data_IF_055745794697
#
_entry.id   IF_055745794697
#
_cell.length_a   1.000
_cell.length_b   1.000
_cell.length_c   1.000
_cell.angle_alpha   90.00
_cell.angle_beta   90.00
_cell.angle_gamma   90.00
#
_symmetry.space_group_name_H-M   'P 1'
#
loop_
_entity.id
_entity.type
_entity.pdbx_description
1 polymer ?
#
# COMPACT_ATOMS: atom_id res chain seq x y z
N UNK A 1 -2.72 -26.65 38.49
CA UNK A 1 -2.80 -25.60 37.86
C UNK A 1 -2.26 -25.38 36.62
N UNK A 2 -2.13 -25.84 35.04
CA UNK A 2 -0.88 -25.83 34.54
C UNK A 2 -1.10 -24.24 33.95
N UNK A 3 0.31 -23.55 33.93
CA UNK A 3 0.05 -22.37 33.19
C UNK A 3 0.72 -22.37 31.62
N UNK A 4 -0.22 -22.26 31.25
CA UNK A 4 -0.39 -22.47 29.45
C UNK A 4 0.91 -20.99 29.23
N UNK A 5 1.83 -21.47 29.05
CA UNK A 5 2.78 -20.93 28.28
C UNK A 5 2.45 -19.77 27.16
N UNK A 6 3.27 -18.78 27.07
CA UNK A 6 3.31 -17.80 25.90
C UNK A 6 4.07 -18.87 25.13
N UNK A 7 3.23 -20.13 24.29
CA UNK A 7 4.08 -20.61 23.00
C UNK A 7 4.23 -19.74 21.92
N UNK A 8 5.64 -19.76 21.59
CA UNK A 8 7.08 -18.91 21.13
C UNK A 8 6.18 -18.96 19.50
N UNK A 9 5.46 -18.44 18.99
CA UNK A 9 4.79 -17.93 17.76
C UNK A 9 5.50 -16.98 17.36
N UNK A 10 6.08 -17.39 16.70
CA UNK A 10 7.30 -16.52 15.45
C UNK A 10 5.65 -15.15 14.60
N UNK A 11 6.08 -14.22 14.92
CA UNK A 11 4.96 -13.43 13.93
C UNK A 11 5.57 -12.58 12.98
N UNK A 12 7.02 -12.92 13.35
CA UNK A 12 7.74 -11.81 11.89
C UNK A 12 9.28 -12.58 11.67
N UNK A 13 9.79 -11.77 10.64
CA UNK A 13 10.93 -12.29 10.59
C UNK A 13 12.18 -10.68 9.87
N UNK A 14 13.30 -10.06 10.38
CA UNK A 14 13.28 -8.98 9.87
C UNK A 14 14.96 -9.26 9.52
N UNK A 15 15.44 -8.77 8.54
CA UNK A 15 16.68 -8.51 8.41
C UNK A 15 18.00 -7.53 8.36
N UNK A 16 18.54 -7.47 8.57
CA UNK A 16 19.59 -6.34 9.07
C UNK A 16 20.98 -6.52 8.57
N UNK A 17 21.63 -5.39 8.52
CA UNK A 17 23.13 -5.18 8.14
C UNK A 17 23.27 -3.64 8.90
N UNK A 18 24.82 -3.50 9.27
CA UNK A 18 25.47 -2.62 10.20
C UNK A 18 24.22 -2.31 11.00
N UNK A 19 23.10 -3.00 11.82
CA UNK A 19 22.00 -2.21 12.06
C UNK A 19 20.91 -1.77 11.80
N UNK A 20 20.58 -1.80 10.49
CA UNK A 20 19.77 -0.99 9.79
C UNK A 20 19.22 -2.02 8.75
N UNK A 21 17.65 -2.12 8.81
CA UNK A 21 17.00 -3.09 7.99
C UNK A 21 17.85 -3.40 6.82
N UNK A 22 17.84 -4.18 5.99
CA UNK A 22 18.12 -4.50 4.69
C UNK A 22 18.49 -6.12 4.46
N UNK A 23 17.42 -5.77 2.53
CA UNK A 23 18.18 -6.88 2.34
C UNK A 23 17.94 -6.80 0.99
N UNK A 24 18.72 -7.20 0.12
CA UNK A 24 18.30 -7.13 -1.40
C UNK A 24 17.85 -7.82 -2.33
N UNK A 25 17.76 -9.53 -1.42
CA UNK A 25 16.93 -10.96 -2.76
C UNK A 25 16.03 -11.45 -1.89
N UNK A 26 15.20 -10.07 -1.21
CA UNK A 26 14.01 -10.49 -0.76
C UNK A 26 13.27 -9.02 0.26
N UNK A 27 12.12 -9.22 1.12
CA UNK A 27 11.68 -8.43 1.56
C UNK A 27 12.80 -8.72 3.25
N UNK A 28 13.57 -7.29 3.31
CA UNK A 28 13.77 -7.08 4.96
C UNK A 28 12.82 -7.24 6.17
N UNK A 29 11.73 -7.47 5.70
CA UNK A 29 10.69 -7.56 6.66
C UNK A 29 9.30 -8.58 6.51
N UNK A 30 9.26 -9.49 7.01
CA UNK A 30 7.48 -10.34 6.68
C UNK A 30 7.34 -10.35 8.33
N UNK A 31 5.90 -10.07 8.23
CA UNK A 31 4.78 -10.77 9.30
C UNK A 31 3.87 -10.90 8.78
N UNK A 32 3.73 -12.40 9.82
CA UNK A 32 2.40 -13.11 9.59
C UNK A 32 1.27 -12.74 10.76
N UNK A 33 -0.05 -12.75 10.25
CA UNK A 33 -1.00 -12.48 10.64
C UNK A 33 -1.49 -12.87 12.25
N UNK A 34 -1.08 -13.59 12.41
CA UNK A 34 -0.80 -14.70 14.18
C UNK A 34 -2.46 -14.43 14.35
N UNK A 35 -2.51 -14.58 15.53
CA UNK A 35 -4.11 -14.68 16.10
C UNK A 35 -4.75 -13.16 15.63
N UNK A 36 -4.59 -12.36 14.89
CA UNK A 36 -5.63 -11.14 14.25
C UNK A 36 -5.79 -11.82 12.97
N UNK A 37 -6.08 -12.27 12.62
CA UNK A 37 -6.80 -13.31 11.11
C UNK A 37 -7.63 -13.76 11.81
N UNK A 38 -9.45 -13.65 11.22
CA UNK A 38 -10.39 -14.45 11.31
C UNK A 38 -10.41 -15.81 12.06
N UNK A 39 -9.84 -16.34 11.34
CA UNK A 39 -9.21 -17.84 11.28
C UNK A 39 -7.83 -17.98 12.16
N UNK A 40 -7.59 -18.36 13.71
CA UNK A 40 -6.89 -18.41 14.52
C UNK A 40 -5.46 -19.44 14.12
N UNK A 41 -5.34 -19.90 13.33
CA UNK A 41 -5.07 -20.89 12.74
C UNK A 41 -3.66 -20.66 11.49
N UNK A 42 -3.55 -19.56 11.21
CA UNK A 42 -3.40 -19.21 9.81
C UNK A 42 -1.56 -18.59 9.59
N UNK A 43 -0.89 -19.59 9.19
CA UNK A 43 0.69 -18.66 9.15
C UNK A 43 0.51 -17.80 7.95
N UNK A 44 -0.34 -16.94 7.46
CA UNK A 44 -0.72 -16.15 6.39
C UNK A 44 0.47 -14.95 6.59
N UNK A 45 0.78 -14.41 5.83
CA UNK A 45 1.54 -13.39 5.74
C UNK A 45 0.49 -12.04 5.68
N UNK A 46 0.57 -10.86 6.65
CA UNK A 46 0.12 -9.86 6.78
C UNK A 46 0.56 -8.55 6.20
N UNK A 47 1.89 -8.64 6.20
CA UNK A 47 3.08 -7.49 5.94
C UNK A 47 4.29 -8.01 5.13
N UNK A 48 4.61 -7.40 4.00
CA UNK A 48 6.30 -7.64 3.11
C UNK A 48 6.46 -6.24 3.22
N UNK A 49 7.78 -6.28 3.23
CA UNK A 49 8.68 -4.71 3.16
C UNK A 49 10.72 -5.03 2.77
N UNK A 50 10.36 -3.75 1.61
CA UNK A 50 12.07 -4.32 1.03
C UNK A 50 12.67 -3.19 1.89
N UNK A 51 13.57 -3.53 2.27
CA UNK A 51 14.35 -2.02 2.73
C UNK A 51 15.97 -2.19 2.51
N UNK A 52 16.62 -1.13 2.33
CA UNK A 52 17.94 -1.21 2.01
C UNK A 52 18.75 0.24 3.09
N UNK A 53 19.41 0.00 4.29
CA UNK A 53 19.74 0.96 4.81
C UNK A 53 18.86 1.23 5.87
N UNK A 54 17.47 0.94 6.27
CA UNK A 54 16.17 1.33 6.51
C UNK A 54 15.54 1.92 5.98
N UNK A 55 15.74 2.58 4.50
CA UNK A 55 15.01 2.88 3.68
C UNK A 55 14.14 1.86 2.93
N UNK A 56 12.72 2.22 2.67
CA UNK A 56 11.75 1.67 1.78
C UNK A 56 12.44 1.22 0.17
N UNK A 57 12.65 0.19 -0.28
CA UNK A 57 13.64 0.42 -1.85
C UNK A 57 12.77 -1.33 -2.34
N UNK A 58 12.60 -1.29 -3.51
CA UNK A 58 12.22 -1.97 -4.24
C UNK A 58 12.23 -1.54 -5.71
N UNK A 59 13.16 -2.14 -7.00
CA UNK A 59 13.43 -1.61 -7.94
C UNK A 59 12.63 -2.36 -8.84
N UNK A 60 12.40 -3.93 -8.68
CA UNK A 60 11.70 -4.88 -9.34
C UNK A 60 10.13 -4.99 -8.93
N UNK A 61 9.68 -4.55 -8.01
CA UNK A 61 8.28 -4.56 -7.88
C UNK A 61 7.97 -3.54 -6.40
N UNK A 62 6.83 -3.86 -5.89
CA UNK A 62 6.47 -2.92 -4.57
C UNK A 62 7.52 -2.99 -3.76
N UNK A 63 7.84 -2.27 -2.93
CA UNK A 63 8.79 -1.80 -1.56
C UNK A 63 7.88 -2.58 -0.31
N UNK A 64 6.26 -2.23 -0.41
CA UNK A 64 5.34 -2.49 0.56
C UNK A 64 4.46 -3.30 -0.19
N UNK A 65 4.11 -4.60 0.52
CA UNK A 65 2.56 -5.18 0.27
C UNK A 65 1.93 -5.40 1.30
N UNK A 66 1.29 -4.99 1.40
CA UNK A 66 0.11 -5.80 2.59
C UNK A 66 -1.53 -6.27 2.38
N UNK A 67 -1.60 -7.77 3.23
CA UNK A 67 -2.54 -8.81 2.84
C UNK A 67 -3.65 -8.92 4.21
N UNK A 68 -4.97 -9.05 4.26
CA UNK A 68 -5.70 -8.99 5.07
C UNK A 68 -6.23 -10.66 4.52
N UNK A 69 -6.37 -11.39 5.51
CA UNK A 69 -6.43 -12.70 5.83
C UNK A 69 -6.36 -13.37 4.27
N UNK A 70 -5.08 -13.37 4.03
CA UNK A 70 -4.61 -13.81 2.21
C UNK A 70 -4.79 -13.15 1.62
N UNK A 71 -5.59 -12.30 1.46
CA UNK A 71 -6.19 -11.06 0.21
C UNK A 71 -5.55 -9.64 -0.08
N UNK A 72 -4.72 -9.31 -0.83
CA UNK A 72 -4.29 -8.03 -0.94
C UNK A 72 -4.96 -7.16 -1.16
N UNK A 73 -4.54 -6.34 -0.24
CA UNK A 73 -5.47 -5.18 0.21
C UNK A 73 -4.69 -3.77 0.14
N UNK A 74 -3.15 -3.80 -0.16
CA UNK A 74 -2.31 -2.60 -0.98
C UNK A 74 -1.02 -3.11 -0.87
N UNK A 75 -0.25 -2.02 -2.07
CA UNK A 75 1.12 -2.14 -2.62
C UNK A 75 1.07 -0.63 -2.54
N UNK A 76 2.91 -0.64 -1.97
CA UNK A 76 3.33 1.09 -2.19
C UNK A 76 4.70 0.43 -2.77
N UNK A 77 5.29 1.41 -4.11
CA UNK A 77 6.30 1.07 -4.46
C UNK A 77 7.05 2.66 -3.80
N UNK A 78 8.37 2.61 -4.01
CA UNK A 78 9.13 3.18 -2.95
C UNK A 78 10.76 3.13 -3.17
N UNK A 79 11.55 4.27 -4.40
CA UNK A 79 12.88 3.83 -3.89
C UNK A 79 13.68 5.18 -3.15
N UNK A 80 14.71 4.21 -2.71
CA UNK A 80 15.61 5.63 -1.30
C UNK A 80 14.46 5.75 -0.29
N UNK A 81 13.53 5.42 0.02
CA UNK A 81 12.65 6.06 1.00
C UNK A 81 11.60 7.05 0.41
N UNK A 82 11.28 7.22 -0.91
CA UNK A 82 10.71 8.03 -1.29
C UNK A 82 9.30 7.13 -2.04
N UNK A 83 8.19 7.55 -1.34
CA UNK A 83 6.62 6.96 -2.48
C UNK A 83 7.69 7.52 -4.15
N UNK A 84 7.72 6.50 -5.13
CA UNK A 84 8.14 6.62 -6.26
C UNK A 84 7.61 5.55 -7.36
N UNK A 85 6.97 5.89 -8.60
CA UNK A 85 6.85 4.99 -9.83
C UNK A 85 6.48 5.88 -11.07
N UNK A 86 7.17 5.70 -12.19
CA UNK A 86 6.93 6.67 -13.43
C UNK A 86 5.75 6.54 -13.97
N UNK A 87 5.49 5.28 -14.43
CA UNK A 87 4.15 5.25 -15.43
C UNK A 87 2.81 4.67 -14.71
N UNK A 88 3.18 4.55 -13.38
CA UNK A 88 1.80 3.53 -12.66
C UNK A 88 1.70 3.90 -11.33
N UNK A 89 0.93 3.50 -11.07
CA UNK A 89 0.46 4.09 -9.30
C UNK A 89 1.83 3.66 -8.42
N UNK A 90 2.22 4.77 -7.84
CA UNK A 90 3.15 4.43 -6.41
C UNK A 90 2.34 3.53 -5.49
N UNK A 91 1.32 4.19 -5.18
CA UNK A 91 -0.02 3.22 -4.25
C UNK A 91 -1.35 2.63 -4.72
N UNK A 92 -1.60 1.63 -4.35
CA UNK A 92 -2.58 1.29 -5.11
C UNK A 92 -3.31 0.16 -3.73
N UNK A 93 -4.71 0.87 -3.36
CA UNK A 93 -5.16 0.13 -2.08
C UNK A 93 -6.49 -0.65 -2.69
N UNK A 94 -6.90 -1.66 -2.62
CA UNK A 94 -8.46 -2.51 -2.79
C UNK A 94 -9.41 -2.90 -1.68
N UNK A 95 -10.43 -3.11 -1.54
CA UNK A 95 -11.40 -3.08 -0.93
C UNK A 95 -10.81 -5.15 -0.32
N UNK A 96 -11.28 -5.41 1.09
CA UNK A 96 -11.52 -6.46 1.55
C UNK A 96 -13.14 -6.98 1.71
N UNK A 97 -13.42 -8.09 1.18
CA UNK A 97 -12.90 -8.94 0.60
C UNK A 97 -12.93 -9.16 -0.99
N UNK A 98 -13.96 -8.69 -1.40
CA UNK A 98 -13.40 -8.55 -2.99
C UNK A 98 -12.76 -8.16 -3.91
N UNK A 99 -11.84 -7.23 -3.20
CA UNK A 99 -10.09 -6.97 -4.06
C UNK A 99 -10.92 -5.90 -5.06
N UNK A 100 -11.75 -5.37 -4.80
CA UNK A 100 -12.10 -4.25 -5.72
C UNK A 100 -11.08 -2.61 -5.35
N UNK A 101 -10.57 -2.29 -6.57
CA UNK A 101 -9.48 -1.02 -6.58
C UNK A 101 -10.57 0.12 -5.60
N UNK A 102 -10.03 0.73 -4.32
CA UNK A 102 -10.67 1.65 -3.83
C UNK A 102 -9.94 3.11 -3.79
N UNK A 103 -8.61 2.98 -3.82
CA UNK A 103 -7.86 4.35 -4.66
C UNK A 103 -6.38 3.85 -5.38
N UNK A 104 -6.82 4.81 -6.11
CA UNK A 104 -4.63 4.87 -6.64
C UNK A 104 -3.99 6.35 -6.71
N UNK A 105 -2.53 6.31 -6.24
CA UNK A 105 -2.02 7.50 -5.81
C UNK A 105 -0.43 7.18 -6.96
N UNK A 106 -0.57 8.43 -8.06
CA UNK A 106 0.79 8.83 -8.31
C UNK A 106 1.58 9.50 -7.78
N UNK A 107 2.77 9.09 -7.42
CA UNK A 107 3.80 9.39 -6.86
C UNK A 107 5.29 9.32 -7.74
N UNK A 108 6.05 11.01 -7.71
CA UNK A 108 7.32 10.65 -8.26
C UNK A 108 8.47 11.09 -6.98
N UNK A 109 9.21 10.74 -6.05
CA UNK A 109 10.04 11.08 -5.33
C UNK A 109 9.38 11.80 -4.36
N UNK A 110 8.05 11.24 -3.70
CA UNK A 110 7.27 12.17 -2.59
C UNK A 110 6.17 12.95 -3.10
N UNK A 111 6.43 13.38 -4.78
CA UNK A 111 5.72 15.05 -4.89
C UNK A 111 4.42 14.02 -5.72
N UNK A 112 2.70 13.94 -5.36
CA UNK A 112 2.24 13.89 -6.05
C UNK A 112 1.90 14.35 -7.43
N UNK A 113 2.01 13.24 -9.03
CA UNK A 113 2.58 13.45 -10.22
C UNK A 113 2.15 12.90 -10.95
N UNK A 114 1.43 13.32 -11.69
CA UNK A 114 1.03 12.66 -13.33
C UNK A 114 0.59 13.41 -14.01
N UNK A 115 1.26 13.09 -15.70
CA UNK A 115 1.29 14.08 -17.31
C UNK A 115 -0.20 13.11 -17.92
N UNK A 116 -0.41 12.44 -17.61
CA UNK A 116 -1.60 11.82 -18.30
C UNK A 116 -2.97 11.60 -17.83
N UNK A 117 -2.78 11.09 -16.32
CA UNK A 117 -4.37 10.78 -15.96
C UNK A 117 -4.78 11.49 -14.26
N UNK A 118 -5.23 11.27 -13.49
CA UNK A 118 -5.18 11.87 -12.45
C UNK A 118 -3.93 11.06 -11.63
N UNK A 119 -3.53 12.16 -10.90
CA UNK A 119 -2.57 12.09 -9.60
C UNK A 119 -2.92 10.83 -8.40
N UNK A 120 -4.31 10.89 -7.73
CA UNK A 120 -5.08 10.40 -7.26
C UNK A 120 -6.32 10.35 -7.33
N UNK A 121 -7.09 9.04 -7.04
CA UNK A 121 -8.17 9.10 -7.38
C UNK A 121 -8.91 8.13 -6.14
N UNK A 122 -9.97 8.02 -5.74
CA UNK A 122 -10.88 7.27 -4.98
C UNK A 122 -12.18 6.83 -5.74
N UNK A 123 -12.22 5.76 -5.11
CA UNK A 123 -13.49 4.52 -5.43
C UNK A 123 -14.58 4.49 -3.95
N UNK A 124 -15.64 4.78 -3.95
CA UNK A 124 -16.44 3.97 -2.85
C UNK A 124 -17.54 2.98 -3.47
N UNK A 125 -17.47 1.27 -3.12
CA UNK A 125 -18.40 0.35 -3.89
C UNK A 125 -18.08 0.66 -4.98
N UNK A 126 -16.90 0.71 -5.85
CA UNK A 126 -16.72 0.90 -7.29
C UNK A 126 -17.07 2.39 -8.05
N UNK A 127 -17.97 3.40 -7.54
CA UNK A 127 -17.97 4.66 -8.17
C UNK A 127 -16.74 5.51 -7.52
N UNK A 128 -16.33 6.10 -8.80
CA UNK A 128 -15.46 7.33 -8.66
C UNK A 128 -16.31 8.52 -7.72
N UNK A 129 -15.63 8.51 -6.65
CA UNK A 129 -15.71 9.78 -5.56
C UNK A 129 -15.02 10.86 -5.39
N UNK A 130 -13.99 10.97 -5.59
CA UNK A 130 -13.17 11.55 -5.98
C UNK A 130 -11.72 11.55 -7.13
N UNK A 131 -11.08 12.76 -7.46
CA UNK A 131 -9.30 12.72 -8.13
C UNK A 131 -9.07 13.93 -8.34
N UNK A 132 -7.99 14.08 -8.19
CA UNK A 132 -6.93 15.32 -8.62
C UNK A 132 -5.98 15.11 -9.48
N UNK A 133 -5.75 15.61 -10.10
CA UNK A 133 -4.41 16.20 -10.92
C UNK A 133 -3.45 17.04 -10.57
N UNK A 134 -2.20 16.84 -10.76
CA UNK A 134 -1.47 16.90 -9.77
C UNK A 134 -0.12 16.51 -10.68
N UNK A 135 0.80 18.41 -10.98
CA UNK A 135 2.02 18.18 -11.58
C UNK A 135 3.18 19.01 -10.55
N UNK A 136 4.25 17.89 -10.08
CA UNK A 136 5.18 18.06 -9.19
C UNK A 136 4.53 19.10 -7.72
N UNK A 137 3.41 18.22 -7.07
CA UNK A 137 2.35 18.48 -5.69
C UNK A 137 1.68 19.71 -6.30
N UNK A 138 1.39 20.39 -7.38
CA UNK A 138 1.17 20.96 -7.57
C UNK A 138 -0.35 20.52 -8.40
N UNK A 139 -1.73 21.31 -7.64
CA UNK A 139 -2.82 21.12 -8.81
C UNK A 139 -2.32 21.75 -9.72
N UNK A 140 -3.06 20.86 -11.22
CA UNK A 140 -2.47 21.35 -12.76
C UNK A 140 -3.34 20.41 -13.71
N UNK A 141 -3.93 21.32 -14.43
CA UNK A 141 -5.00 20.81 -15.19
C UNK A 141 -5.59 22.25 -16.38
N UNK A 142 -4.97 21.71 -17.78
CA UNK A 142 -5.34 22.58 -18.59
C UNK A 142 -6.79 22.26 -19.51
N UNK A 143 -7.48 21.39 -19.73
CA UNK A 143 -8.32 20.82 -20.05
C UNK A 143 -9.97 21.25 -19.06
N UNK A 144 -9.75 21.17 -17.76
CA UNK A 144 -10.88 21.21 -16.84
C UNK A 144 -10.34 20.75 -15.86
N UNK A 145 -11.61 20.46 -14.39
CA UNK A 145 -11.06 21.03 -13.27
C UNK A 145 -9.61 20.07 -12.75
N UNK A 146 -9.01 20.54 -11.97
CA UNK A 146 -7.79 19.76 -11.59
C UNK A 146 -8.26 18.90 -10.57
N UNK A 147 -9.45 19.33 -9.90
CA UNK A 147 -9.84 18.64 -8.63
C UNK A 147 -11.70 18.09 -8.63
N UNK A 148 -11.87 17.19 -8.66
CA UNK A 148 -13.27 16.70 -8.76
C UNK A 148 -13.72 16.02 -7.41
N UNK A 149 -14.92 16.38 -6.90
CA UNK A 149 -15.56 15.18 -5.76
C UNK A 149 -16.91 15.15 -6.57
N UNK A 150 -17.19 13.66 -6.48
CA UNK A 150 -18.73 13.44 -6.72
C UNK A 150 -19.51 12.98 -5.71
N UNK A 151 -20.37 13.59 -5.27
CA UNK A 151 -21.52 12.70 -4.10
C UNK A 151 -22.28 12.21 -4.98
N UNK A 152 -22.29 11.31 -4.22
CA UNK A 152 -23.14 9.72 -4.28
C UNK A 152 -24.40 10.46 -3.92
N UNK A 153 -25.43 10.60 -5.21
CA UNK A 153 -27.41 10.59 -4.96
C UNK A 153 -27.86 9.51 -4.09
N UNK A 154 -27.53 9.16 -2.86
CA UNK A 154 -28.21 8.24 -2.96
C UNK A 154 -29.53 8.88 -2.13
N UNK A 155 -30.31 8.89 -3.37
CA UNK A 155 -32.08 8.91 -2.77
C UNK A 155 -32.57 7.83 -1.45
N UNK A 156 -32.32 8.42 -0.21
CA UNK A 156 -33.16 7.60 0.77
C UNK A 156 -34.52 7.41 -0.01
N UNK A 157 -35.02 6.41 0.10
CA UNK A 157 -36.45 6.21 -0.48
C UNK A 157 -36.69 5.52 0.94
#
# INVERSE_FOLDING_TARGET
MKWGGIDGLITGHAWFMNGKRHRRDGPALIEWAGKRSSDTNTNKIDRECWYVNDKKHNMDGPATTMWLDGIKIRESWYFDGKRHRLDNPAITCWSYPDRVITSIHMYVDNERHSLADPAEIEWTEGIKTYEVWCNRGKLHRSDGPALSYWVDDIILI
#
